data_IF_725471562152
#
_entry.id   IF_725471562152
#
_cell.length_a   1.000
_cell.length_b   1.000
_cell.length_c   1.000
_cell.angle_alpha   90.00
_cell.angle_beta   90.00
_cell.angle_gamma   90.00
#
_symmetry.space_group_name_H-M   'P 1'
#
loop_
_entity.id
_entity.type
_entity.pdbx_description
1 polymer ?
#
# COMPACT_ATOMS: atom_id res chain seq x y z
N UNK A 1 58.75 149.63 -78.71
CA UNK A 1 57.98 150.10 -79.77
C UNK A 1 58.00 151.75 -79.91
N UNK A 2 59.01 152.67 -79.53
CA UNK A 2 57.96 153.81 -79.04
C UNK A 2 57.13 154.79 -80.16
N UNK A 3 56.65 155.79 -79.69
CA UNK A 3 56.04 156.64 -80.65
C UNK A 3 56.88 158.42 -80.17
N UNK A 4 57.70 159.06 -81.26
CA UNK A 4 57.53 159.94 -82.19
C UNK A 4 57.66 161.10 -82.06
N UNK A 5 58.20 161.79 -82.19
CA UNK A 5 58.33 163.52 -82.31
C UNK A 5 57.35 164.23 -83.03
N UNK A 6 57.04 165.19 -82.94
CA UNK A 6 56.87 166.44 -83.84
C UNK A 6 56.29 167.58 -82.96
N UNK A 7 57.00 168.48 -83.21
CA UNK A 7 56.73 169.61 -83.25
C UNK A 7 57.33 171.15 -82.55
N UNK A 8 58.30 171.52 -83.63
CA UNK A 8 58.78 173.06 -83.86
C UNK A 8 57.61 174.12 -84.00
N UNK A 9 58.38 175.33 -83.10
CA UNK A 9 57.24 176.57 -83.08
C UNK A 9 58.61 177.51 -82.71
N UNK A 10 59.13 177.83 -83.78
CA UNK A 10 60.01 178.93 -84.06
C UNK A 10 59.23 180.50 -83.51
N UNK A 11 59.19 181.42 -82.73
CA UNK A 11 60.03 182.68 -82.15
C UNK A 11 60.46 183.23 -81.76
N UNK A 12 60.82 184.50 -81.88
CA UNK A 12 61.33 185.49 -82.36
C UNK A 12 63.11 185.18 -81.61
N UNK A 13 64.40 186.17 -81.83
CA UNK A 13 65.26 186.64 -81.26
C UNK A 13 65.22 187.78 -80.42
N UNK A 14 64.90 187.76 -79.19
CA UNK A 14 64.58 188.53 -78.26
C UNK A 14 65.87 188.90 -77.79
N UNK A 15 66.50 190.10 -78.12
CA UNK A 15 67.57 190.79 -77.29
C UNK A 15 68.45 190.04 -76.34
N UNK A 16 69.27 190.15 -76.54
CA UNK A 16 70.45 190.24 -75.12
C UNK A 16 69.95 191.19 -74.34
N UNK A 17 68.62 190.91 -72.98
CA UNK A 17 68.69 191.66 -71.56
C UNK A 17 70.22 191.65 -71.23
N UNK A 18 70.33 192.76 -70.91
CA UNK A 18 71.98 192.93 -70.05
C UNK A 18 71.96 191.95 -69.34
N UNK A 19 72.71 191.32 -69.24
CA UNK A 19 72.57 190.45 -67.49
C UNK A 19 73.09 191.55 -66.40
N UNK A 20 72.03 191.59 -65.74
CA UNK A 20 71.74 192.87 -64.58
C UNK A 20 72.38 191.62 -63.45
N UNK A 21 74.03 191.97 -63.30
CA UNK A 21 74.10 191.45 -62.30
C UNK A 21 74.50 192.68 -61.30
N UNK A 22 73.53 192.15 -59.75
CA UNK A 22 73.33 193.37 -58.81
C UNK A 22 73.24 194.93 -59.89
N UNK A 23 71.86 194.88 -60.30
CA UNK A 23 71.71 196.05 -61.06
C UNK A 23 72.27 197.54 -61.68
N UNK A 24 73.64 196.71 -61.88
CA UNK A 24 74.34 197.48 -62.80
C UNK A 24 75.18 197.14 -64.12
N UNK A 25 75.37 198.24 -65.49
CA UNK A 25 75.64 197.28 -66.16
C UNK A 25 77.37 197.25 -66.28
N UNK A 26 77.46 196.44 -67.34
CA UNK A 26 78.85 196.12 -67.63
C UNK A 26 80.00 196.71 -67.70
N UNK A 27 79.83 198.49 -67.89
CA UNK A 27 80.77 199.56 -68.18
C UNK A 27 80.77 200.51 -66.79
N UNK A 28 80.45 200.32 -65.93
CA UNK A 28 80.51 201.40 -64.63
C UNK A 28 80.86 200.39 -63.61
N UNK A 29 81.62 199.10 -63.64
CA UNK A 29 82.03 198.52 -62.60
C UNK A 29 83.68 198.43 -62.43
N UNK A 30 83.97 198.77 -61.47
CA UNK A 30 85.68 198.96 -60.96
C UNK A 30 86.13 197.22 -60.85
N UNK A 31 87.31 196.79 -60.99
CA UNK A 31 87.99 195.28 -61.34
C UNK A 31 87.84 195.12 -60.29
N UNK A 32 87.53 195.53 -59.16
CA UNK A 32 87.68 195.32 -58.16
C UNK A 32 86.47 194.85 -57.51
N UNK A 33 85.55 195.74 -57.89
CA UNK A 33 83.93 195.20 -57.40
C UNK A 33 83.52 194.04 -57.87
N UNK A 34 83.89 194.00 -59.65
CA UNK A 34 83.85 192.84 -60.82
C UNK A 34 84.41 191.21 -59.74
N UNK A 35 85.74 191.50 -58.80
CA UNK A 35 86.14 190.47 -58.43
C UNK A 35 85.40 189.80 -57.69
N UNK A 36 84.93 190.97 -56.34
CA UNK A 36 84.28 190.57 -55.26
C UNK A 36 82.88 190.03 -55.93
N UNK A 37 81.98 190.47 -56.94
CA UNK A 37 80.74 189.30 -57.01
C UNK A 37 80.98 188.09 -57.62
N UNK A 38 82.67 188.32 -57.96
CA UNK A 38 82.85 187.14 -58.72
C UNK A 38 82.87 185.90 -57.28
N UNK A 39 83.76 186.47 -56.16
CA UNK A 39 83.90 185.52 -54.90
C UNK A 39 82.48 185.48 -54.40
N UNK A 40 81.75 186.25 -54.01
CA UNK A 40 80.20 186.22 -53.50
C UNK A 40 79.74 184.80 -54.43
N UNK A 41 79.35 185.42 -55.82
CA UNK A 41 78.87 184.39 -56.76
C UNK A 41 79.16 182.63 -56.55
N UNK A 42 80.47 182.67 -55.98
CA UNK A 42 81.71 181.71 -56.07
C UNK A 42 81.02 180.74 -54.65
N UNK A 43 81.16 181.69 -53.84
CA UNK A 43 80.64 181.12 -52.36
C UNK A 43 78.70 181.10 -52.03
N UNK A 44 78.16 181.60 -52.91
CA UNK A 44 76.78 181.41 -52.85
C UNK A 44 76.52 179.67 -53.97
N UNK A 45 77.44 179.84 -55.00
CA UNK A 45 77.02 178.71 -55.77
C UNK A 45 77.95 177.35 -54.88
N UNK A 46 78.75 177.40 -54.20
CA UNK A 46 79.26 176.56 -53.39
C UNK A 46 78.06 175.92 -52.07
N UNK A 47 78.11 177.14 -51.52
CA UNK A 47 76.59 177.19 -50.66
C UNK A 47 75.49 176.07 -51.62
N UNK A 48 75.17 176.35 -52.59
CA UNK A 48 73.93 175.95 -53.16
C UNK A 48 74.35 174.63 -53.23
N UNK A 49 75.69 174.19 -53.89
CA UNK A 49 76.31 172.72 -53.94
C UNK A 49 76.48 171.80 -52.63
N UNK A 50 76.88 172.80 -51.20
CA UNK A 50 77.05 171.80 -50.09
C UNK A 50 75.51 171.66 -49.70
N UNK A 51 74.52 172.64 -49.61
CA UNK A 51 73.04 172.41 -49.50
C UNK A 51 72.22 171.45 -50.29
N UNK A 52 72.56 171.21 -51.79
CA UNK A 52 72.08 170.55 -52.71
C UNK A 52 72.72 168.39 -52.09
N UNK A 53 74.01 169.03 -51.92
CA UNK A 53 74.64 167.32 -51.77
C UNK A 53 74.11 167.46 -49.97
N UNK A 54 73.52 168.15 -48.92
CA UNK A 54 73.43 167.60 -47.81
C UNK A 54 71.48 167.37 -48.27
N UNK A 55 70.92 167.45 -48.69
CA UNK A 55 69.73 167.63 -49.25
C UNK A 55 69.49 165.83 -50.26
N UNK A 56 70.87 166.01 -51.05
CA UNK A 56 70.98 164.35 -51.56
C UNK A 56 70.84 163.37 -50.48
N UNK A 57 72.12 163.54 -49.36
CA UNK A 57 72.53 162.43 -48.47
C UNK A 57 71.15 162.03 -47.29
N UNK A 58 70.64 163.50 -47.32
CA UNK A 58 69.39 163.13 -46.16
C UNK A 58 68.09 162.70 -47.23
N UNK A 59 67.92 162.95 -48.48
CA UNK A 59 67.10 161.80 -49.22
C UNK A 59 67.52 160.36 -49.72
N UNK A 60 68.80 159.94 -49.70
CA UNK A 60 68.99 158.82 -49.71
C UNK A 60 68.82 158.36 -48.42
N UNK A 61 69.60 159.04 -47.16
CA UNK A 61 69.40 158.24 -46.13
C UNK A 61 67.77 157.72 -45.94
N UNK A 62 66.69 158.77 -45.67
CA UNK A 62 65.44 158.29 -45.89
C UNK A 62 65.11 157.50 -46.86
N UNK A 63 65.56 157.34 -48.25
CA UNK A 63 65.07 156.32 -48.92
C UNK A 63 65.86 154.89 -48.44
N UNK A 64 67.14 154.87 -48.28
CA UNK A 64 67.64 153.67 -47.57
C UNK A 64 66.80 153.14 -45.93
N UNK A 65 66.34 154.33 -45.24
CA UNK A 65 65.55 154.24 -44.06
C UNK A 65 64.37 153.03 -44.70
N UNK A 66 63.47 153.90 -45.15
CA UNK A 66 62.00 153.53 -45.53
C UNK A 66 62.06 151.79 -46.38
N UNK A 67 63.77 151.73 -47.29
CA UNK A 67 63.56 150.29 -47.88
C UNK A 67 63.93 149.34 -46.84
N UNK A 68 64.66 149.68 -45.75
CA UNK A 68 65.10 148.63 -44.29
C UNK A 68 63.79 148.46 -44.05
N UNK A 69 63.50 149.28 -43.28
CA UNK A 69 61.59 149.24 -42.64
C UNK A 69 60.64 148.52 -43.52
N UNK A 70 60.59 148.84 -44.98
CA UNK A 70 59.66 147.72 -45.76
C UNK A 70 59.85 146.57 -45.63
N UNK A 71 61.07 146.47 -45.53
CA UNK A 71 61.91 144.56 -45.68
C UNK A 71 61.52 144.42 -44.28
N UNK A 72 61.78 144.99 -43.16
CA UNK A 72 61.77 144.23 -42.19
C UNK A 72 60.19 144.20 -41.51
N UNK A 73 59.07 144.88 -42.21
CA UNK A 73 57.74 144.54 -41.99
C UNK A 73 57.27 144.04 -42.72
N UNK A 74 57.80 143.40 -44.33
CA UNK A 74 57.66 142.43 -45.13
C UNK A 74 58.08 141.05 -44.77
N UNK A 75 59.41 141.11 -44.02
CA UNK A 75 59.43 139.69 -43.06
C UNK A 75 59.14 139.73 -41.76
N UNK A 76 58.75 140.54 -40.91
CA UNK A 76 58.10 140.52 -39.95
C UNK A 76 56.21 139.56 -40.18
N UNK A 77 55.92 140.18 -41.40
CA UNK A 77 54.46 139.65 -41.99
C UNK A 77 54.73 138.26 -42.49
N UNK A 78 55.84 137.72 -43.00
CA UNK A 78 56.08 136.62 -43.75
C UNK A 78 56.68 135.61 -42.18
N UNK A 79 57.32 135.83 -41.45
CA UNK A 79 57.13 135.23 -40.05
C UNK A 79 55.46 135.18 -39.57
N UNK A 80 54.77 135.97 -39.16
CA UNK A 80 53.85 135.58 -38.94
C UNK A 80 52.82 135.07 -39.44
N UNK A 81 52.63 134.80 -40.92
CA UNK A 81 51.91 134.17 -41.79
C UNK A 81 52.59 133.17 -41.63
N UNK A 82 53.76 132.40 -41.60
CA UNK A 82 54.42 131.19 -41.46
C UNK A 82 54.01 130.69 -39.59
N UNK A 83 53.77 131.55 -39.28
CA UNK A 83 53.74 131.11 -37.73
C UNK A 83 52.53 131.07 -37.62
N UNK A 84 51.11 131.39 -38.00
CA UNK A 84 50.05 131.17 -38.14
C UNK A 84 49.39 129.61 -39.07
N UNK A 85 50.27 129.45 -40.39
CA UNK A 85 49.91 128.56 -40.53
C UNK A 85 50.75 127.19 -40.04
N UNK A 86 51.71 127.18 -39.20
CA UNK A 86 51.92 126.63 -38.52
C UNK A 86 51.16 126.25 -36.63
N UNK A 87 50.55 126.94 -36.32
CA UNK A 87 49.60 127.24 -35.86
C UNK A 87 48.36 126.49 -36.16
N UNK A 88 48.24 126.45 -37.67
CA UNK A 88 47.09 125.97 -38.05
C UNK A 88 47.10 124.00 -38.45
N UNK A 89 48.66 124.06 -38.86
CA UNK A 89 48.82 122.97 -39.05
C UNK A 89 48.78 121.86 -37.74
N UNK A 90 48.82 122.84 -36.69
CA UNK A 90 49.54 121.77 -34.99
C UNK A 90 47.98 121.85 -34.93
N UNK A 91 47.00 122.17 -34.81
CA UNK A 91 45.74 122.40 -34.86
C UNK A 91 44.77 121.06 -35.05
N UNK A 92 45.31 121.06 -36.92
CA UNK A 92 45.20 120.09 -37.41
C UNK A 92 45.51 118.52 -36.86
N UNK A 93 46.49 118.37 -36.80
CA UNK A 93 47.27 117.19 -35.99
C UNK A 93 47.32 116.69 -34.93
N UNK A 94 46.88 117.95 -34.22
CA UNK A 94 46.06 117.32 -32.83
C UNK A 94 44.66 117.05 -32.98
N UNK A 95 44.31 117.63 -33.99
CA UNK A 95 42.43 117.08 -33.83
C UNK A 95 42.32 115.72 -34.77
N UNK A 96 43.50 115.41 -35.46
CA UNK A 96 43.95 113.68 -35.84
C UNK A 96 43.87 113.24 -34.95
N UNK A 97 45.18 113.24 -34.07
CA UNK A 97 45.40 112.75 -32.76
C UNK A 97 44.43 112.36 -31.64
N UNK A 98 43.42 113.42 -31.43
CA UNK A 98 42.44 113.32 -30.41
C UNK A 98 41.28 112.26 -31.42
N UNK A 99 40.89 112.43 -32.94
CA UNK A 99 40.35 111.00 -33.17
C UNK A 99 40.47 110.08 -33.42
N UNK A 100 41.88 109.96 -33.20
CA UNK A 100 43.02 108.39 -33.49
C UNK A 100 42.64 107.86 -31.72
N UNK A 101 42.88 108.84 -30.77
CA UNK A 101 43.12 108.42 -29.67
C UNK A 101 41.30 107.78 -29.34
N UNK A 102 40.49 108.86 -29.84
CA UNK A 102 38.83 108.33 -29.63
C UNK A 102 38.93 106.57 -30.01
N UNK A 103 38.74 106.62 -31.40
CA UNK A 103 39.23 105.13 -32.26
C UNK A 103 40.03 104.47 -31.32
N UNK A 104 40.89 104.64 -30.58
CA UNK A 104 41.99 103.13 -29.85
C UNK A 104 41.12 103.61 -28.49
N UNK A 105 40.14 104.21 -27.80
CA UNK A 105 39.54 103.85 -26.68
C UNK A 105 38.64 102.78 -27.12
N UNK A 106 37.43 102.91 -27.89
CA UNK A 106 36.49 102.58 -28.42
C UNK A 106 36.64 101.15 -29.04
N UNK A 107 38.01 100.86 -29.44
CA UNK A 107 38.57 99.63 -29.85
C UNK A 107 39.03 99.00 -28.45
N UNK A 108 39.54 99.35 -27.52
CA UNK A 108 39.68 99.12 -26.17
C UNK A 108 38.67 98.53 -25.37
N UNK A 109 37.64 99.21 -25.11
CA UNK A 109 36.07 98.48 -24.86
C UNK A 109 35.43 97.85 -25.71
N UNK A 110 35.62 98.29 -27.02
CA UNK A 110 35.02 96.59 -27.33
C UNK A 110 35.84 95.34 -27.35
N UNK A 111 37.09 95.60 -27.21
CA UNK A 111 38.17 94.10 -26.82
C UNK A 111 37.53 93.78 -25.56
N UNK A 112 37.61 94.53 -24.60
CA UNK A 112 37.53 93.97 -23.28
C UNK A 112 35.62 94.01 -23.42
N UNK A 113 34.55 94.47 -23.86
CA UNK A 113 33.21 93.83 -23.58
C UNK A 113 33.63 92.14 -24.15
N UNK A 114 34.08 92.01 -25.48
CA UNK A 114 34.50 90.89 -26.11
C UNK A 114 34.63 89.78 -25.60
N UNK A 115 36.09 90.05 -24.72
CA UNK A 115 36.75 89.03 -23.92
C UNK A 115 35.36 88.61 -22.60
N UNK A 116 35.29 89.79 -22.16
CA UNK A 116 33.81 89.62 -20.57
C UNK A 116 32.71 88.77 -21.23
N UNK A 117 32.47 88.95 -22.94
CA UNK A 117 30.84 88.01 -23.64
C UNK A 117 31.86 86.77 -23.44
N UNK A 118 33.19 86.37 -23.96
CA UNK A 118 33.38 84.83 -24.47
C UNK A 118 33.81 84.34 -22.49
N UNK A 119 34.48 85.32 -22.08
CA UNK A 119 34.66 84.51 -20.26
C UNK A 119 33.33 84.01 -19.81
N UNK A 120 32.08 85.23 -20.00
CA UNK A 120 30.85 84.68 -19.35
C UNK A 120 30.14 83.42 -20.40
N UNK A 121 30.48 83.32 -21.56
CA UNK A 121 30.02 82.48 -22.44
C UNK A 121 30.73 80.71 -21.94
N UNK A 122 31.89 81.40 -21.42
CA UNK A 122 32.67 79.88 -21.22
C UNK A 122 32.43 79.50 -19.81
N UNK A 123 31.97 80.14 -18.96
CA UNK A 123 31.81 79.91 -17.80
C UNK A 123 30.29 79.34 -17.64
N UNK A 124 29.31 79.47 -18.56
CA UNK A 124 28.11 79.30 -18.50
C UNK A 124 28.33 78.08 -19.44
N UNK A 125 28.95 77.97 -20.30
CA UNK A 125 29.17 76.71 -21.14
C UNK A 125 29.70 75.16 -20.27
N UNK A 126 30.63 75.87 -18.93
CA UNK A 126 31.55 75.39 -18.64
C UNK A 126 30.48 74.45 -17.14
N UNK A 127 29.61 75.64 -16.71
CA UNK A 127 29.19 75.31 -15.45
C UNK A 127 27.42 74.47 -15.86
N UNK A 128 27.44 74.23 -17.59
CA UNK A 128 26.15 73.34 -18.01
C UNK A 128 26.92 71.88 -18.10
N UNK A 129 27.83 72.11 -18.67
CA UNK A 129 28.38 70.34 -19.29
C UNK A 129 29.10 69.91 -17.33
N UNK A 130 29.42 70.65 -16.63
CA UNK A 130 29.35 69.79 -15.10
C UNK A 130 27.93 69.31 -14.49
N UNK A 131 27.18 70.72 -14.58
CA UNK A 131 25.95 70.16 -14.56
C UNK A 131 25.08 68.97 -14.84
N UNK A 132 25.37 68.67 -16.09
CA UNK A 132 25.06 67.70 -17.10
C UNK A 132 25.79 66.35 -16.30
N UNK A 133 26.87 66.44 -16.30
CA UNK A 133 27.67 65.26 -15.77
C UNK A 133 27.37 65.21 -14.63
N UNK A 134 27.03 65.53 -13.81
CA UNK A 134 26.43 65.20 -12.31
C UNK A 134 25.08 64.89 -12.35
N UNK A 135 24.20 65.38 -13.33
CA UNK A 135 23.06 64.69 -13.63
C UNK A 135 23.24 62.90 -14.14
N UNK A 136 23.82 62.82 -15.11
CA UNK A 136 24.58 61.60 -15.64
C UNK A 136 24.51 60.63 -14.20
N UNK A 137 25.86 61.25 -13.86
CA UNK A 137 26.35 60.49 -12.38
C UNK A 137 25.10 60.00 -11.53
N UNK A 138 24.59 60.70 -11.40
CA UNK A 138 23.34 60.51 -10.30
C UNK A 138 22.39 59.75 -11.04
N UNK A 139 22.21 60.03 -11.77
CA UNK A 139 20.75 58.80 -12.67
C UNK A 139 21.56 57.18 -12.81
N UNK A 140 22.84 57.06 -13.00
CA UNK A 140 23.60 56.19 -12.78
C UNK A 140 23.25 55.39 -11.62
N UNK A 141 23.95 56.12 -10.16
CA UNK A 141 24.13 56.22 -9.02
C UNK A 141 22.32 55.58 -8.21
N UNK A 142 21.49 55.82 -9.34
CA UNK A 142 20.28 55.46 -8.52
C UNK A 142 19.77 54.34 -9.26
N UNK A 143 19.97 54.10 -10.48
CA UNK A 143 19.61 52.57 -11.24
C UNK A 143 20.68 52.08 -10.52
N UNK A 144 21.79 51.98 -10.27
CA UNK A 144 22.82 51.09 -9.57
C UNK A 144 22.02 50.97 -8.13
N UNK A 145 21.65 51.60 -7.35
CA UNK A 145 20.99 51.65 -6.17
C UNK A 145 19.61 50.66 -6.04
N UNK A 146 18.97 51.18 -7.33
CA UNK A 146 17.74 50.16 -7.11
C UNK A 146 18.11 48.97 -7.90
N UNK A 147 19.23 48.78 -8.62
CA UNK A 147 19.40 47.11 -9.07
C UNK A 147 19.95 46.34 -7.72
N UNK A 148 20.86 47.07 -6.66
CA UNK A 148 21.11 46.26 -5.63
C UNK A 148 20.20 45.66 -4.83
N UNK A 149 19.36 47.12 -4.31
CA UNK A 149 18.08 46.87 -3.78
C UNK A 149 17.23 45.86 -4.26
N UNK A 150 16.85 45.68 -5.24
CA UNK A 150 15.87 44.60 -5.81
C UNK A 150 16.95 43.33 -5.82
N UNK A 151 18.31 43.32 -6.12
CA UNK A 151 19.02 42.11 -5.43
C UNK A 151 19.06 41.37 -4.31
N UNK A 152 18.78 41.94 -3.03
CA UNK A 152 18.84 42.05 -1.40
C UNK A 152 17.19 41.57 -1.49
N UNK A 153 16.09 41.93 -1.91
CA UNK A 153 15.03 41.98 -1.50
C UNK A 153 14.93 40.45 -2.58
N UNK A 154 14.97 40.36 -3.72
CA UNK A 154 14.78 38.93 -4.41
C UNK A 154 15.55 37.81 -3.21
N UNK A 155 17.01 38.18 -2.90
CA UNK A 155 17.23 37.32 -2.02
C UNK A 155 16.78 36.97 -0.92
N UNK A 156 16.68 38.06 -0.62
CA UNK A 156 15.59 37.89 1.10
C UNK A 156 14.45 37.21 0.83
N UNK A 157 13.77 36.92 -0.57
CA UNK A 157 12.27 36.29 -0.73
C UNK A 157 12.98 35.00 -0.97
N UNK A 158 14.06 34.90 -1.81
CA UNK A 158 14.56 33.43 -1.98
C UNK A 158 14.72 32.85 -0.69
N UNK A 159 15.14 33.22 0.01
CA UNK A 159 15.78 32.38 1.50
C UNK A 159 14.70 31.98 1.89
N UNK A 160 13.63 33.32 2.16
CA UNK A 160 12.05 33.01 2.83
C UNK A 160 11.44 31.51 2.70
N UNK A 161 11.51 31.83 0.74
CA UNK A 161 10.71 30.74 0.40
C UNK A 161 11.24 29.68 0.40
N UNK A 162 12.61 29.38 0.44
CA UNK A 162 13.66 28.34 0.70
C UNK A 162 13.49 27.58 1.90
N UNK A 163 13.51 28.72 3.36
CA UNK A 163 12.72 27.92 4.31
C UNK A 163 11.43 28.01 4.74
N UNK A 164 10.68 28.01 3.80
CA UNK A 164 9.19 27.59 4.21
C UNK A 164 8.75 26.63 3.44
N UNK A 165 9.87 26.21 2.33
CA UNK A 165 9.77 24.94 1.72
C UNK A 165 10.18 23.88 2.45
N UNK A 166 11.44 24.01 3.33
CA UNK A 166 11.94 23.33 3.88
C UNK A 166 11.02 22.61 5.10
N UNK A 167 10.35 23.71 5.68
CA UNK A 167 9.77 23.41 6.81
C UNK A 167 8.54 22.83 6.58
N UNK A 168 7.79 23.41 5.23
CA UNK A 168 6.71 22.34 4.48
C UNK A 168 6.88 20.48 4.55
N UNK A 169 8.80 20.77 3.67
CA UNK A 169 8.84 19.20 3.66
C UNK A 169 9.45 18.71 4.68
N UNK A 170 9.57 19.04 6.13
CA UNK A 170 9.87 18.26 7.15
C UNK A 170 8.60 18.13 7.93
N UNK A 171 7.28 18.82 7.58
CA UNK A 171 5.75 18.71 8.60
C UNK A 171 5.75 17.97 7.50
N UNK A 172 5.20 17.38 6.05
CA UNK A 172 4.95 16.33 5.23
C UNK A 172 5.83 15.29 5.35
N UNK A 173 7.26 15.19 5.65
CA UNK A 173 7.52 13.90 6.26
C UNK A 173 7.19 13.71 7.31
N UNK A 174 6.85 14.23 8.16
CA UNK A 174 6.82 13.32 10.32
C UNK A 174 4.67 13.20 10.05
N UNK A 175 4.32 13.95 9.10
CA UNK A 175 3.14 13.56 8.62
C UNK A 175 2.68 12.45 7.89
N UNK A 176 3.72 11.99 6.77
CA UNK A 176 3.87 10.38 6.46
C UNK A 176 4.21 9.25 7.14
N UNK A 177 5.48 9.80 7.99
CA UNK A 177 6.12 8.71 9.09
C UNK A 177 4.78 8.14 10.09
N UNK A 178 3.83 9.38 10.72
CA UNK A 178 2.71 9.33 11.41
C UNK A 178 1.94 8.35 10.94
N UNK A 179 1.79 8.62 9.96
CA UNK A 179 0.20 7.90 8.94
C UNK A 179 0.86 6.35 8.26
N UNK A 180 2.56 6.37 8.44
CA UNK A 180 2.80 4.46 7.76
C UNK A 180 2.95 4.01 9.02
N UNK A 181 3.33 4.78 9.99
CA UNK A 181 3.30 3.70 11.76
C UNK A 181 2.13 3.46 11.62
N UNK A 182 1.14 4.57 11.83
CA UNK A 182 -0.55 3.76 11.88
C UNK A 182 -0.89 2.97 11.15
N UNK A 183 -0.87 2.66 10.01
CA UNK A 183 -1.08 1.27 9.01
C UNK A 183 -0.31 0.36 9.21
N UNK A 184 1.16 0.77 9.46
CA UNK A 184 1.84 -0.68 10.69
C UNK A 184 1.25 -0.95 11.62
N UNK A 185 0.55 -0.58 12.60
CA UNK A 185 0.29 -1.24 13.76
C UNK A 185 -1.25 -1.71 13.29
N UNK A 186 -1.81 -0.60 12.67
CA UNK A 186 -3.67 -1.52 11.75
C UNK A 186 -3.25 -2.92 11.38
N UNK A 187 -2.05 -2.73 10.42
CA UNK A 187 -1.97 -4.05 9.97
C UNK A 187 -1.38 -5.31 10.65
N UNK A 188 -0.55 -5.04 11.59
CA UNK A 188 -0.34 -5.94 12.67
C UNK A 188 -1.31 -6.15 13.39
N UNK A 189 -2.35 -5.27 13.94
CA UNK A 189 -3.57 -5.73 14.68
C UNK A 189 -4.30 -6.90 13.97
N UNK A 190 -4.50 -6.49 13.00
CA UNK A 190 -5.45 -7.53 11.71
C UNK A 190 -5.02 -8.20 11.68
N UNK A 191 -3.08 -8.82 11.22
CA UNK A 191 -2.95 -9.74 11.47
C UNK A 191 -2.72 -10.86 12.83
N UNK A 192 -2.48 -10.08 13.46
CA UNK A 192 -2.80 -11.02 15.27
C UNK A 192 -3.95 -11.74 15.54
N UNK A 193 -5.26 -10.92 15.23
CA UNK A 193 -6.62 -11.02 15.00
C UNK A 193 -6.87 -12.25 14.00
N UNK A 194 -6.26 -12.16 12.89
CA UNK A 194 -6.51 -13.21 11.71
C UNK A 194 -5.76 -14.99 12.16
N UNK A 195 -4.47 -14.41 12.93
CA UNK A 195 -4.18 -15.70 13.58
C UNK A 195 -4.57 -16.02 14.41
N UNK A 196 -5.42 -15.59 15.61
CA UNK A 196 -6.01 -15.91 16.64
C UNK A 196 -7.31 -16.58 16.11
N UNK A 197 -7.73 -16.39 15.46
CA UNK A 197 -9.01 -16.83 14.57
C UNK A 197 -8.68 -18.05 13.99
N UNK A 198 -7.45 -18.28 12.98
CA UNK A 198 -6.86 -19.36 12.63
C UNK A 198 -6.76 -20.70 13.81
N UNK A 199 -6.04 -19.97 14.41
CA UNK A 199 -5.48 -21.00 15.52
C UNK A 199 -6.41 -21.51 16.63
N UNK A 200 -7.93 -20.60 16.67
CA UNK A 200 -8.98 -20.76 17.42
C UNK A 200 -9.67 -22.27 16.49
N UNK A 201 -9.69 -21.90 15.63
CA UNK A 201 -10.48 -22.80 14.23
C UNK A 201 -9.33 -24.25 14.27
N UNK A 202 -8.16 -23.87 14.45
CA UNK A 202 -7.34 -25.42 14.14
C UNK A 202 -7.47 -25.85 15.65
N UNK A 203 -7.91 -25.88 16.89
CA UNK A 203 -7.70 -25.82 18.18
C UNK A 203 -9.58 -26.31 17.80
N UNK A 204 -10.28 -25.66 17.90
CA UNK A 204 -11.88 -26.58 17.53
C UNK A 204 -11.74 -27.72 16.93
N UNK A 205 -11.11 -27.75 15.76
CA UNK A 205 -11.30 -28.93 14.72
C UNK A 205 -10.07 -30.31 15.58
N UNK A 206 -9.45 -29.87 15.80
CA UNK A 206 -8.53 -30.75 16.96
C UNK A 206 -9.24 -31.82 18.10
N UNK A 207 -9.81 -30.86 18.73
CA UNK A 207 -10.80 -30.77 20.22
C UNK A 207 -12.08 -31.71 19.22
N UNK A 208 -12.65 -31.15 17.85
CA UNK A 208 -13.52 -32.65 17.19
C UNK A 208 -12.98 -33.94 17.01
N UNK A 209 -12.32 -33.69 16.43
CA UNK A 209 -11.36 -34.73 15.72
C UNK A 209 -11.14 -35.66 16.85
N UNK A 210 -10.88 -35.14 18.33
CA UNK A 210 -10.37 -36.13 19.25
C UNK A 210 -11.42 -36.63 20.19
N UNK A 211 -12.39 -35.62 19.84
CA UNK A 211 -14.03 -36.02 20.93
C UNK A 211 -14.39 -37.36 19.91
N UNK A 212 -14.86 -37.03 18.70
CA UNK A 212 -15.06 -37.96 17.86
C UNK A 212 -14.27 -39.59 17.59
N UNK A 213 -12.81 -38.98 18.02
CA UNK A 213 -12.00 -40.28 18.42
C UNK A 213 -11.96 -40.81 19.27
N UNK A 214 -11.84 -40.28 20.58
CA UNK A 214 -12.92 -41.00 22.26
C UNK A 214 -13.86 -41.46 21.78
N UNK A 215 -15.27 -41.07 21.38
CA UNK A 215 -16.22 -41.67 21.55
C UNK A 215 -16.27 -42.57 20.39
N UNK A 216 -15.24 -43.05 19.40
CA UNK A 216 -15.28 -44.16 18.31
C UNK A 216 -14.58 -45.35 18.98
N UNK A 217 -13.40 -45.02 19.96
CA UNK A 217 -12.94 -45.96 20.88
C UNK A 217 -13.21 -46.37 22.32
N UNK A 218 -14.26 -45.73 22.88
CA UNK A 218 -15.15 -46.07 23.59
C UNK A 218 -16.28 -47.18 23.18
N UNK A 219 -16.89 -46.80 21.90
CA UNK A 219 -17.79 -47.79 21.37
C UNK A 219 -17.12 -49.12 20.83
N UNK A 220 -15.77 -48.96 20.52
CA UNK A 220 -15.04 -49.86 19.87
C UNK A 220 -14.60 -50.91 21.33
N UNK A 221 -14.36 -50.56 22.19
CA UNK A 221 -14.13 -51.17 23.67
C UNK A 221 -15.64 -51.63 23.91
N UNK A 222 -16.45 -51.33 24.48
CA UNK A 222 -17.75 -51.29 24.36
C UNK A 222 -18.13 -52.78 23.65
N UNK A 223 -17.81 -52.59 22.29
CA UNK A 223 -17.91 -53.64 21.52
C UNK A 223 -17.10 -54.76 21.12
N UNK A 224 -15.73 -54.84 21.61
CA UNK A 224 -15.20 -55.91 21.89
C UNK A 224 -15.26 -56.25 23.60
N UNK A 225 -16.13 -55.54 24.29
CA UNK A 225 -16.30 -56.23 25.72
C UNK A 225 -17.69 -57.03 25.37
N UNK A 226 -18.37 -56.84 24.81
CA UNK A 226 -20.23 -57.47 24.47
C UNK A 226 -19.02 -58.79 23.41
N UNK A 227 -18.16 -58.61 22.52
CA UNK A 227 -18.02 -59.83 22.14
C UNK A 227 -17.17 -60.50 23.01
N UNK A 228 -16.57 -60.27 24.04
CA UNK A 228 -15.58 -61.40 24.88
C UNK A 228 -16.95 -61.60 26.17
N UNK A 229 -17.92 -60.85 26.61
CA UNK A 229 -18.72 -61.98 27.49
C UNK A 229 -20.07 -62.80 26.22
N UNK A 230 -20.07 -62.58 25.22
CA UNK A 230 -20.73 -63.74 24.03
C UNK A 230 -19.90 -64.73 23.57
N UNK A 231 -18.89 -64.43 23.68
CA UNK A 231 -17.39 -65.70 23.48
C UNK A 231 -17.37 -66.40 25.10
N UNK A 232 -17.68 -66.05 26.08
CA UNK A 232 -17.41 -66.50 27.58
C UNK A 232 -18.93 -67.43 27.90
N UNK A 233 -19.97 -66.90 27.02
CA UNK A 233 -21.52 -67.45 27.33
C UNK A 233 -20.92 -68.09 26.42
N UNK A 234 -20.95 -68.10 25.21
CA UNK A 234 -20.57 -69.61 24.09
C UNK A 234 -19.72 -70.42 25.11
N UNK A 235 -18.56 -69.99 25.55
CA UNK A 235 -17.89 -71.06 26.27
C UNK A 235 -18.65 -71.98 27.44
N UNK A 236 -19.47 -70.84 28.14
CA UNK A 236 -20.12 -71.67 29.36
C UNK A 236 -21.41 -72.77 28.29
N UNK A 237 -22.02 -72.21 27.26
CA UNK A 237 -22.66 -73.09 26.40
C UNK A 237 -22.34 -74.36 26.16
N UNK A 238 -20.86 -74.28 25.60
CA UNK A 238 -20.01 -75.91 25.25
C UNK A 238 -19.70 -76.22 26.33
N UNK A 239 -19.39 -75.85 27.77
CA UNK A 239 -19.06 -76.82 28.85
C UNK A 239 -20.18 -77.28 28.79
N UNK A 240 -21.57 -76.66 29.52
CA UNK A 240 -22.71 -77.40 29.46
C UNK A 240 -22.85 -78.29 28.38
N UNK A 241 -22.90 -78.04 27.15
CA UNK A 241 -23.15 -79.26 26.20
C UNK A 241 -22.31 -80.40 26.62
N UNK A 242 -21.22 -80.10 26.70
CA UNK A 242 -20.33 -81.25 26.77
C UNK A 242 -20.55 -81.65 28.55
N UNK A 243 -21.02 -80.76 29.19
CA UNK A 243 -21.32 -81.66 30.93
C UNK A 243 -22.73 -82.60 30.44
N UNK A 244 -23.97 -82.05 29.74
CA UNK A 244 -24.67 -82.60 29.06
C UNK A 244 -24.51 -84.02 28.09
N UNK A 245 -23.32 -83.94 27.61
CA UNK A 245 -23.12 -84.84 27.12
C UNK A 245 -22.70 -86.54 27.77
N UNK A 246 -21.66 -85.70 28.56
CA UNK A 246 -21.53 -86.81 30.01
C UNK A 246 -22.08 -87.36 30.63
N UNK A 247 -23.08 -86.44 31.38
CA UNK A 247 -24.49 -87.24 31.67
C UNK A 247 -25.14 -87.88 30.83
N UNK A 248 -25.36 -88.00 29.49
CA UNK A 248 -25.80 -88.70 28.55
C UNK A 248 -25.58 -90.40 28.62
N UNK A 249 -23.89 -89.79 28.20
CA UNK A 249 -23.31 -91.19 28.45
C UNK A 249 -23.27 -91.76 29.71
N UNK A 250 -23.44 -91.36 31.10
CA UNK A 250 -23.16 -92.35 32.01
C UNK A 250 -25.19 -92.94 32.16
N UNK A 251 -26.15 -91.65 31.59
CA UNK A 251 -27.34 -92.68 31.76
C UNK A 251 -27.29 -93.81 30.79
N UNK A 252 -26.48 -93.74 29.84
CA UNK A 252 -26.72 -94.91 28.43
C UNK A 252 -26.24 -95.78 29.01
N UNK A 253 -24.83 -95.73 29.91
CA UNK A 253 -24.07 -96.86 30.76
C UNK A 253 -25.05 -97.54 31.35
N UNK A 254 -26.04 -96.25 32.15
CA UNK A 254 -26.88 -96.68 33.47
C UNK A 254 -27.71 -97.61 32.95
N UNK A 255 -28.53 -97.54 31.63
CA UNK A 255 -29.48 -98.01 30.89
C UNK A 255 -29.12 -99.43 30.15
N UNK A 256 -27.75 -99.63 29.67
CA UNK A 256 -27.25 -100.13 29.48
C UNK A 256 -26.88 -101.74 30.18
N UNK A 257 -26.50 -101.32 31.86
CA UNK A 257 -26.63 -101.53 32.93
C UNK A 257 -27.28 -102.37 33.04
N UNK A 258 -28.61 -101.66 33.67
CA UNK A 258 -30.26 -102.06 33.65
C UNK A 258 -30.90 -103.23 32.52
N UNK A 259 -30.27 -103.19 31.02
CA UNK A 259 -30.69 -103.51 30.57
C UNK A 259 -30.14 -105.47 30.78
N UNK A 260 -28.72 -104.70 30.66
CA UNK A 260 -27.83 -106.45 31.40
C UNK A 260 -28.57 -106.80 32.66
N UNK A 261 -28.85 -106.22 33.52
CA UNK A 261 -29.45 -106.82 35.13
C UNK A 261 -30.88 -107.30 34.33
N UNK A 262 -32.05 -106.61 33.11
CA UNK A 262 -32.87 -107.28 33.61
C UNK A 262 -32.89 -108.39 32.34
N UNK A 263 -31.96 -108.46 31.33
CA UNK A 263 -31.61 -109.65 30.84
C UNK A 263 -31.40 -111.46 31.47
N UNK A 264 -30.30 -110.59 32.88
CA UNK A 264 -30.18 -111.31 33.91
C UNK A 264 -31.43 -111.80 34.63
N UNK A 265 -32.34 -111.13 35.05
CA UNK A 265 -33.11 -111.28 35.89
C UNK A 265 -34.25 -112.20 34.44
N UNK A 266 -34.22 -111.66 33.20
CA UNK A 266 -35.48 -112.73 32.61
C UNK A 266 -34.79 -114.47 32.26
N UNK A 267 -33.33 -114.41 32.40
CA UNK A 267 -32.98 -115.44 32.33
C UNK A 267 -32.76 -116.07 33.59
N UNK A 268 -33.27 -115.76 34.99
CA UNK A 268 -33.51 -116.08 36.52
C UNK A 268 -35.06 -116.37 36.64
N UNK A 269 -35.83 -115.71 35.49
CA UNK A 269 -37.55 -115.89 35.31
C UNK A 269 -37.37 -117.12 34.45
N UNK A 270 -36.41 -116.78 33.51
CA UNK A 270 -36.48 -117.85 32.54
C UNK A 270 -36.38 -119.83 33.36
N UNK A 271 -35.36 -119.47 34.05
CA UNK A 271 -34.67 -120.55 35.40
C UNK A 271 -36.19 -120.77 36.69
N UNK A 272 -36.58 -119.95 36.95
CA UNK A 272 -37.83 -120.53 37.39
C UNK A 272 -38.66 -120.68 37.22
N UNK A 273 -39.09 -120.46 35.56
CA UNK A 273 -40.28 -121.23 35.39
C UNK A 273 -40.33 -122.38 34.64
N UNK A 274 -38.76 -122.69 34.37
CA UNK A 274 -38.19 -123.95 34.36
C UNK A 274 -38.54 -125.05 35.71
N UNK A 275 -38.15 -124.54 36.35
CA UNK A 275 -38.68 -124.73 38.18
C UNK A 275 -39.96 -125.18 38.10
N UNK A 276 -40.69 -123.88 37.84
CA UNK A 276 -42.06 -124.04 38.25
C UNK A 276 -42.83 -125.06 36.96
N UNK A 277 -42.10 -125.54 36.25
CA UNK A 277 -42.45 -126.19 35.00
C UNK A 277 -41.96 -127.75 35.99
N UNK A 278 -41.16 -127.99 35.82
CA UNK A 278 -40.36 -129.17 36.68
C UNK A 278 -41.28 -129.61 38.16
N UNK A 279 -41.50 -128.42 38.84
CA UNK A 279 -42.76 -128.74 40.36
C UNK A 279 -43.61 -128.71 39.72
N UNK A 280 -44.58 -128.04 38.61
CA UNK A 280 -45.63 -128.90 38.10
C UNK A 280 -45.76 -130.13 37.66
N UNK A 281 -45.01 -130.40 37.23
CA UNK A 281 -44.69 -132.01 36.26
C UNK A 281 -44.38 -133.08 37.88
N UNK A 282 -43.69 -132.48 38.66
CA UNK A 282 -43.86 -133.20 40.24
C UNK A 282 -45.07 -133.18 40.51
N UNK A 283 -45.20 -132.44 40.85
CA UNK A 283 -46.99 -132.29 41.53
C UNK A 283 -48.01 -132.83 40.65
N UNK A 284 -48.05 -132.82 39.56
CA UNK A 284 -48.53 -133.93 38.68
C UNK A 284 -48.26 -135.39 39.42
N UNK A 285 -46.81 -135.75 38.74
CA UNK A 285 -46.53 -137.32 39.20
C UNK A 285 -46.94 -137.79 40.35
N UNK A 286 -46.85 -136.58 41.42
CA UNK A 286 -47.69 -137.14 43.15
C UNK A 286 -49.02 -137.06 42.90
N UNK A 287 -49.47 -136.28 42.78
CA UNK A 287 -51.07 -136.70 42.17
C UNK A 287 -51.30 -137.89 41.61
N UNK A 288 -50.70 -138.47 40.47
CA UNK A 288 -50.96 -139.75 39.90
C UNK A 288 -50.40 -141.01 40.58
N UNK A 289 -49.27 -140.86 41.61
CA UNK A 289 -48.94 -141.64 43.02
C UNK A 289 -50.15 -141.83 43.80
N UNK A 290 -50.57 -140.28 43.89
CA UNK A 290 -51.44 -140.31 45.74
C UNK A 290 -52.94 -141.48 44.66
N UNK A 291 -53.36 -140.67 43.74
CA UNK A 291 -54.15 -141.42 42.91
C UNK A 291 -54.33 -142.92 42.66
N UNK A 292 -52.91 -143.24 42.44
CA UNK A 292 -52.49 -145.00 42.32
C UNK A 292 -52.40 -145.64 44.31
N UNK A 293 -52.23 -144.92 45.34
CA UNK A 293 -52.38 -144.71 46.62
C UNK A 293 -54.07 -144.85 46.85
N UNK A 294 -54.69 -143.92 46.52
CA UNK A 294 -55.74 -144.38 46.62
C UNK A 294 -56.93 -145.47 46.09
N UNK A 295 -56.35 -145.86 44.53
CA UNK A 295 -57.02 -147.21 44.17
C UNK A 295 -56.01 -148.17 45.05
N UNK A 296 -54.92 -148.15 45.63
CA UNK A 296 -54.47 -149.40 45.91
C UNK A 296 -55.24 -149.47 47.69
N UNK A 297 -56.01 -148.56 48.32
CA UNK A 297 -56.47 -148.43 49.79
C UNK A 297 -58.11 -149.01 49.37
N UNK A 298 -57.98 -148.48 47.94
CA UNK A 298 -59.77 -149.08 47.82
C UNK A 298 -60.01 -150.35 47.51
N UNK A 299 -58.48 -151.02 47.03
CA UNK A 299 -58.41 -152.56 46.94
C UNK A 299 -57.92 -153.37 47.98
N UNK A 300 -57.63 -152.69 49.02
CA UNK A 300 -57.24 -153.40 50.73
C UNK A 300 -58.68 -153.34 51.21
N UNK A 301 -59.51 -151.98 51.00
CA UNK A 301 -60.88 -151.97 52.29
C UNK A 301 -62.14 -153.09 51.44
N UNK A 302 -61.97 -153.25 50.21
CA UNK A 302 -62.90 -154.60 49.34
C UNK A 302 -62.77 -155.76 50.24
N UNK A 303 -61.53 -156.24 50.47
CA UNK A 303 -61.39 -157.68 50.72
C UNK A 303 -61.35 -158.20 51.92
N UNK A 304 -61.94 -157.21 52.53
CA UNK A 304 -62.10 -157.50 53.82
C UNK A 304 -64.12 -157.78 54.60
N UNK A 305 -64.79 -157.07 53.95
CA UNK A 305 -65.91 -157.00 54.08
C UNK A 305 -67.01 -157.93 52.92
N UNK A 306 -66.74 -158.83 52.33
CA UNK A 306 -67.14 -159.51 51.42
C UNK A 306 -67.08 -161.07 52.23
N UNK A 307 -66.68 -161.08 53.14
CA UNK A 307 -66.79 -162.63 53.70
C UNK A 307 -67.92 -163.12 54.69
N UNK A 308 -68.12 -161.88 55.30
CA UNK A 308 -69.30 -162.11 56.32
C UNK A 308 -70.78 -162.24 55.96
N UNK A 309 -71.17 -161.69 54.45
CA UNK A 309 -72.97 -161.42 54.27
C UNK A 309 -72.91 -162.67 52.92
N UNK A 310 -71.99 -163.09 53.00
CA UNK A 310 -72.00 -164.54 51.64
C UNK A 310 -72.13 -165.52 52.56
N UNK A 311 -71.88 -165.90 53.85
CA UNK A 311 -71.73 -167.32 54.76
C UNK A 311 -73.54 -167.27 55.30
N UNK A 312 -74.11 -166.22 55.15
CA UNK A 312 -75.35 -166.18 55.76
C UNK A 312 -76.62 -166.27 54.51
N UNK A 313 -76.41 -165.56 53.52
CA UNK A 313 -77.34 -166.00 52.36
C UNK A 313 -77.15 -167.41 51.78
N UNK A 314 -76.32 -168.72 52.45
CA UNK A 314 -76.28 -169.48 51.12
C UNK A 314 -76.81 -170.59 52.31
N UNK A 315 -77.06 -170.13 53.87
CA UNK A 315 -77.64 -171.27 54.74
C UNK A 315 -79.05 -171.09 54.58
N UNK A 316 -79.73 -169.94 54.16
CA UNK A 316 -81.54 -169.76 54.11
C UNK A 316 -81.64 -170.40 52.89
N UNK A 317 -80.85 -170.61 51.91
CA UNK A 317 -81.08 -171.13 50.85
C UNK A 317 -81.05 -172.89 50.88
N UNK A 318 -80.29 -173.48 51.95
CA UNK A 318 -80.53 -175.01 51.74
C UNK A 318 -81.39 -175.45 53.32
N UNK A 319 -81.80 -174.56 54.20
CA UNK A 319 -83.04 -175.00 54.88
C UNK A 319 -84.20 -174.81 54.19
N UNK A 320 -84.67 -174.21 53.08
CA UNK A 320 -85.82 -174.30 52.46
C UNK A 320 -85.55 -175.58 51.29
N UNK A 321 -84.45 -176.46 51.02
CA UNK A 321 -84.50 -177.46 50.36
C UNK A 321 -84.55 -178.69 51.05
N UNK A 322 -84.29 -178.77 52.84
CA UNK A 322 -84.27 -179.77 53.33
C UNK A 322 -85.42 -180.28 53.75
N UNK A 323 -86.30 -178.77 54.01
CA UNK A 323 -87.88 -179.05 54.62
C UNK A 323 -88.75 -179.51 53.80
N UNK A 324 -88.48 -179.58 52.32
CA UNK A 324 -89.21 -179.58 51.16
C UNK A 324 -88.78 -181.55 51.12
N UNK A 325 -87.58 -182.11 50.99
CA UNK A 325 -86.92 -182.87 51.21
C UNK A 325 -87.87 -184.02 52.32
N UNK A 326 -88.03 -183.40 53.38
CA UNK A 326 -88.65 -184.10 54.58
C UNK A 326 -90.27 -184.49 54.52
N UNK A 327 -90.60 -182.92 54.25
CA UNK A 327 -92.34 -183.30 54.17
C UNK A 327 -92.40 -184.26 52.77
N UNK A 328 -91.06 -184.83 51.76
CA UNK A 328 -91.56 -185.76 50.69
C UNK A 328 -91.58 -186.97 50.94
N UNK A 329 -90.68 -186.90 52.22
CA UNK A 329 -90.24 -188.39 52.63
C UNK A 329 -91.38 -188.55 53.99
N UNK A 330 -91.82 -187.96 54.50
CA UNK A 330 -93.16 -187.63 55.45
C UNK A 330 -94.57 -188.55 54.66
N UNK A 331 -94.54 -187.84 53.52
CA UNK A 331 -95.85 -188.76 52.66
C UNK A 331 -95.20 -190.05 52.30
N UNK A 332 -94.08 -190.49 51.98
CA UNK A 332 -94.06 -191.52 50.94
C UNK A 332 -93.87 -192.73 51.93
N UNK A 333 -93.58 -192.90 53.30
CA UNK A 333 -93.70 -193.57 54.86
C UNK A 333 -95.05 -194.03 54.93
N UNK A 334 -95.92 -192.92 55.02
CA UNK A 334 -96.93 -192.84 54.99
C UNK A 334 -98.35 -194.04 54.14
N UNK A 335 -97.92 -193.87 52.93
CA UNK A 335 -98.29 -194.74 51.49
C UNK A 335 -97.83 -196.17 51.06
N UNK A 336 -96.44 -196.26 51.90
CA UNK A 336 -96.00 -197.35 51.77
C UNK A 336 -95.61 -198.00 53.03
N UNK A 337 -97.14 -198.10 53.26
CA UNK A 337 -97.62 -199.65 53.60
C UNK A 337 -97.91 -200.03 54.70
N UNK A 338 -99.16 -199.07 55.10
CA UNK A 338 -100.31 -199.63 55.23
C UNK A 338 -101.22 -200.43 54.40
N UNK A 339 -100.32 -200.85 53.11
CA UNK A 339 -100.48 -201.51 52.13
C UNK A 339 -100.21 -202.73 51.65
N UNK A 340 -99.85 -203.96 52.52
CA UNK A 340 -99.77 -205.19 52.51
C UNK A 340 -98.98 -205.72 53.91
N UNK A 341 -99.67 -206.29 54.84
CA UNK A 341 -101.49 -206.76 55.34
C UNK A 341 -102.31 -207.16 53.79
N UNK A 342 -101.57 -207.75 53.15
CA UNK A 342 -101.69 -208.49 52.17
C UNK A 342 -101.41 -209.55 51.36
N UNK A 343 -101.18 -210.73 51.95
CA UNK A 343 -101.51 -211.99 51.10
C UNK A 343 -100.60 -212.77 50.23
N UNK A 344 -100.52 -213.49 50.01
CA UNK A 344 -100.25 -214.85 50.94
C UNK A 344 -101.91 -215.12 50.30
N UNK A 345 -101.79 -216.38 49.65
CA UNK A 345 -102.99 -216.34 48.12
C UNK A 345 -103.26 -214.96 47.35
N UNK A 346 -102.93 -214.97 46.47
CA UNK A 346 -103.79 -216.09 45.45
C UNK A 346 -103.12 -216.18 44.10
N UNK A 347 -103.24 -216.94 43.39
CA UNK A 347 -103.25 -217.44 42.04
C UNK A 347 -102.17 -217.39 41.41
N UNK A 348 -101.11 -218.51 41.41
CA UNK A 348 -101.83 -219.94 40.92
C UNK A 348 -102.46 -220.11 40.38
N UNK A 349 -103.20 -219.75 39.16
CA UNK A 349 -104.26 -220.13 38.43
C UNK A 349 -104.36 -219.26 37.16
N UNK A 350 -103.69 -219.06 35.70
CA UNK A 350 -103.34 -220.56 34.96
C UNK A 350 -102.34 -219.62 33.78
N UNK A 351 -101.66 -220.69 33.53
CA UNK A 351 -101.13 -221.32 32.75
C UNK A 351 -100.08 -222.42 33.21
N UNK A 352 -100.31 -223.79 33.09
CA UNK A 352 -101.28 -224.60 32.18
C UNK A 352 -101.26 -224.78 31.21
N UNK A 353 -100.44 -224.99 30.03
CA UNK A 353 -100.39 -225.60 28.44
C UNK A 353 -99.16 -224.63 28.32
N UNK A 354 -98.25 -225.55 27.75
CA UNK A 354 -97.56 -226.39 27.67
C UNK A 354 -96.22 -226.94 28.26
N UNK A 355 -96.29 -226.94 29.74
CA UNK A 355 -95.50 -228.48 29.85
C UNK A 355 -96.47 -228.70 31.58
N UNK A 356 -97.36 -229.61 31.34
CA UNK A 356 -97.03 -230.92 31.20
C UNK A 356 -96.52 -231.99 32.33
N UNK A 357 -96.61 -231.75 33.22
CA UNK A 357 -96.73 -233.00 34.40
C UNK A 357 -97.84 -232.51 35.42
N UNK A 358 -99.15 -232.25 35.29
CA UNK A 358 -100.05 -233.18 35.91
C UNK A 358 -99.91 -233.57 37.09
N UNK A 359 -102.00 -233.39 37.64
CA UNK A 359 -102.20 -233.51 38.86
C UNK A 359 -101.77 -234.47 39.44
N UNK A 360 -102.59 -233.74 40.56
CA UNK A 360 -102.95 -234.99 42.51
C UNK A 360 -101.71 -234.20 42.99
#
# INVERSE_FOLDING_TARGET
MPPKKKGSGKKPPKSKTPVLINGLTKEEMSKEQMEELIVQLREELDREREERNYFQLERDKIQTFWEVTKRKLEEAQAEVKTVEKNIEEDEERHLVEIKVYKQKMKHLLCEHHNTIAELKERDLTSARQTHKEQEELEAELCEEMRTITMKTLNFEIETLFNELTLKHEEEMRLTNEKWEKQFTDIRAEKEEKLQKMKDELSNWRKSRISETRHQWNSHLSALKQDHNNSLRDAQLFIDEVEETKKRSAALKELIAEQKGKEKEKLKDLDLTLKDNKCLSEWFSSAEEENAKFQRKMKHYSEKKETVYDVIEKMKIKELKNLEQEKKALESNFHKVRLSNQSSLLNVKMEIWMENGHFFI
#
